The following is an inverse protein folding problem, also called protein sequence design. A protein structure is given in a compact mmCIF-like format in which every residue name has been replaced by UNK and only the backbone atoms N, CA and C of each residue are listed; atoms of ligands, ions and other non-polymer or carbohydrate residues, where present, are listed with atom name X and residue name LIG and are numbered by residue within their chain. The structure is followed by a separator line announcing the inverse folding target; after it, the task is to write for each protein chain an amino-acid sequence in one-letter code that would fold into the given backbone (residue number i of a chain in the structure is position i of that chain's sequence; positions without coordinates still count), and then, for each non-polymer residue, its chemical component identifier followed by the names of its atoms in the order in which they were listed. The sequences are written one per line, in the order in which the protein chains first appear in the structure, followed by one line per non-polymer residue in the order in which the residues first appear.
data_IF_077953033892
#
_entry.id   IF_077953033892
#
_cell.length_a   1.000
_cell.length_b   1.000
_cell.length_c   1.000
_cell.angle_alpha   90.00
_cell.angle_beta   90.00
_cell.angle_gamma   90.00
#
_symmetry.space_group_name_H-M   'P 1'
#
loop_
_entity.id
_entity.type
_entity.pdbx_description
1 polymer ?
#
# COMPACT_ATOMS: atom_id res chain seq x y z
N UNK A 1 -10.96 -3.17 -6.90
CA UNK A 1 -10.55 -3.56 -6.35
C UNK A 1 -11.54 -5.27 -6.47
N UNK A 2 -11.02 -5.73 -6.96
CA UNK A 2 -11.38 -7.38 -6.60
C UNK A 2 -10.59 -7.79 -5.17
N UNK A 3 -11.84 -8.06 -4.32
CA UNK A 3 -11.59 -8.44 -2.89
C UNK A 3 -11.47 -10.10 -3.34
N UNK A 4 -10.77 -10.85 -3.04
CA UNK A 4 -10.34 -12.21 -3.24
C UNK A 4 -10.82 -12.85 -1.26
N UNK A 5 -11.53 -13.52 -1.17
CA UNK A 5 -11.91 -14.07 0.09
C UNK A 5 -11.70 -15.52 -0.06
N UNK A 6 -10.28 -16.06 0.80
CA UNK A 6 -10.49 -17.47 0.88
C UNK A 6 -10.39 -17.86 2.36
N UNK A 7 -11.29 -18.94 2.88
CA UNK A 7 -11.45 -19.61 3.65
C UNK A 7 -10.53 -21.47 3.91
N UNK A 8 -9.37 -20.84 4.86
CA UNK A 8 -8.57 -22.13 5.26
C UNK A 8 -8.88 -22.77 6.33
N UNK A 9 -9.51 -23.67 6.55
CA UNK A 9 -9.80 -24.81 7.79
C UNK A 9 -8.62 -25.56 7.59
N UNK A 10 -7.30 -25.47 8.83
CA UNK A 10 -6.48 -26.65 9.22
C UNK A 10 -6.92 -27.53 9.99
N UNK A 11 -6.94 -28.28 10.48
CA UNK A 11 -6.71 -29.15 11.79
C UNK A 11 -5.35 -29.81 12.22
N UNK A 12 -5.25 -29.04 13.00
CA UNK A 12 -3.59 -29.66 13.59
C UNK A 12 -3.81 -30.76 14.55
N UNK A 13 -3.88 -31.97 14.36
CA UNK A 13 -4.08 -33.53 15.05
C UNK A 13 -2.84 -33.41 16.01
N UNK A 14 -2.76 -32.85 17.77
CA UNK A 14 -1.93 -33.33 18.57
C UNK A 14 -3.00 -34.54 19.06
N UNK A 15 -2.22 -35.50 19.63
CA UNK A 15 -2.92 -36.42 20.18
C UNK A 15 -4.05 -36.19 22.18
N UNK A 16 -3.81 -34.91 21.97
CA UNK A 16 -3.97 -34.40 23.41
C UNK A 16 -4.75 -32.62 23.18
N UNK A 17 -5.09 -32.02 22.21
CA UNK A 17 -5.82 -31.02 22.27
C UNK A 17 -6.02 -31.23 20.72
N UNK A 18 -7.66 -31.00 20.37
CA UNK A 18 -8.45 -30.81 18.79
C UNK A 18 -8.35 -29.14 18.75
N UNK A 19 -7.47 -28.63 18.34
CA UNK A 19 -8.10 -27.01 18.06
C UNK A 19 -8.28 -26.78 16.20
N UNK A 20 -9.36 -26.46 16.75
CA UNK A 20 -9.95 -25.92 15.26
C UNK A 20 -9.85 -24.33 14.92
N UNK A 21 -8.97 -24.24 14.17
CA UNK A 21 -9.39 -22.59 13.82
C UNK A 21 -9.39 -22.47 12.51
N UNK A 22 -10.23 -20.84 12.17
CA UNK A 22 -10.77 -20.48 11.26
C UNK A 22 -9.77 -19.36 10.46
N UNK A 23 -9.38 -19.28 9.68
CA UNK A 23 -8.64 -17.70 8.85
C UNK A 23 -9.18 -17.83 7.96
N UNK A 24 -9.46 -15.82 7.77
CA UNK A 24 -9.99 -15.38 7.16
C UNK A 24 -8.69 -14.33 6.48
N UNK A 25 -7.91 -14.30 4.99
CA UNK A 25 -7.33 -13.98 4.53
C UNK A 25 -8.02 -12.56 3.43
N UNK A 26 -7.70 -11.44 3.66
CA UNK A 26 -7.99 -10.49 2.65
C UNK A 26 -6.74 -10.47 1.57
N UNK A 27 -6.69 -10.33 0.19
CA UNK A 27 -5.84 -9.97 -0.54
C UNK A 27 -6.07 -9.12 -1.49
N UNK A 28 -5.43 -8.50 -2.24
CA UNK A 28 -5.06 -7.53 -3.06
C UNK A 28 -4.20 -7.16 -4.15
N UNK A 29 -4.28 -7.32 -5.23
CA UNK A 29 -3.30 -7.41 -6.58
C UNK A 29 -1.59 -6.43 -6.28
N UNK A 30 -1.70 -5.92 -5.46
CA UNK A 30 -0.87 -4.86 -4.66
C UNK A 30 0.77 -5.30 -4.67
N UNK A 31 2.11 -4.99 -5.19
CA UNK A 31 3.22 -5.59 -5.31
C UNK A 31 3.82 -5.16 -4.03
N UNK A 32 4.53 -6.24 -3.24
CA UNK A 32 5.03 -6.20 -2.21
C UNK A 32 6.45 -5.27 -2.23
N UNK A 33 7.16 -4.88 -3.58
CA UNK A 33 8.43 -4.47 -4.28
C UNK A 33 8.91 -3.38 -3.86
N UNK A 34 7.70 -2.08 -3.27
CA UNK A 34 7.83 -0.90 -3.44
C UNK A 34 7.75 -0.21 -2.10
N UNK A 35 8.52 -0.78 -1.21
CA UNK A 35 8.76 -0.12 0.29
C UNK A 35 9.44 1.27 -0.81
N UNK A 36 10.53 1.49 -1.03
CA UNK A 36 11.15 2.30 -1.47
C UNK A 36 9.91 3.96 -2.05
N UNK A 37 9.12 3.46 -2.80
CA UNK A 37 7.80 4.20 -3.17
C UNK A 37 7.17 4.35 -2.12
N UNK A 38 6.42 3.65 -1.28
CA UNK A 38 5.85 4.20 0.28
C UNK A 38 5.99 4.66 0.90
N UNK A 39 7.74 5.03 1.09
CA UNK A 39 8.23 5.63 2.47
C UNK A 39 8.74 6.91 1.42
N UNK A 40 8.76 6.82 0.01
CA UNK A 40 8.55 8.24 -0.34
C UNK A 40 7.54 8.92 -0.32
N UNK A 41 6.09 8.52 -0.11
CA UNK A 41 4.52 9.11 -0.52
C UNK A 41 4.40 9.35 0.94
N UNK A 42 5.20 8.54 2.02
CA UNK A 42 5.21 9.01 3.48
C UNK A 42 5.84 10.11 3.49
N UNK A 43 7.24 10.44 3.49
CA UNK A 43 8.03 11.74 3.43
C UNK A 43 7.43 12.74 2.69
N UNK A 44 6.33 12.46 1.74
CA UNK A 44 5.81 13.28 0.74
C UNK A 44 4.66 13.91 1.47
N UNK A 45 3.85 13.16 2.43
CA UNK A 45 2.71 13.63 3.48
C UNK A 45 3.51 15.00 4.26
N UNK A 46 4.81 14.58 5.07
CA UNK A 46 5.05 15.26 5.57
C UNK A 46 5.96 16.67 5.11
N UNK A 47 6.61 16.21 4.41
CA UNK A 47 6.24 18.15 3.12
C UNK A 47 7.16 17.45 1.83
N UNK A 48 7.35 18.21 1.03
CA UNK A 48 7.52 17.79 -0.32
C UNK A 48 9.23 18.20 -0.40
N UNK A 49 10.09 18.84 0.20
CA UNK A 49 11.35 19.12 0.65
C UNK A 49 11.60 17.67 1.01
N UNK A 50 11.15 17.30 2.48
CA UNK A 50 11.43 15.54 2.82
C UNK A 50 11.27 14.86 1.61
N UNK A 51 10.72 14.77 0.77
CA UNK A 51 10.46 13.69 -0.46
C UNK A 51 11.30 13.78 -0.73
N UNK A 52 12.65 14.57 -1.47
CA UNK A 52 13.21 14.96 -2.42
C UNK A 52 14.37 15.07 -1.86
N UNK A 53 14.36 14.89 -0.38
CA UNK A 53 16.12 14.99 0.54
C UNK A 53 16.09 13.05 0.93
N UNK A 54 14.69 12.49 0.74
CA UNK A 54 15.15 11.03 0.57
C UNK A 54 15.22 10.69 -0.82
N UNK A 55 14.37 10.64 -1.83
CA UNK A 55 14.83 10.45 -3.00
C UNK A 55 15.96 10.65 -2.87
N UNK A 56 17.12 12.08 -2.92
CA UNK A 56 18.16 12.22 -3.85
C UNK A 56 19.01 10.92 -2.90
N UNK A 57 19.11 10.88 -1.42
CA UNK A 57 19.16 9.54 -0.64
C UNK A 57 19.63 8.35 -1.12
N UNK A 58 18.18 7.93 -1.62
CA UNK A 58 17.88 6.80 -2.11
C UNK A 58 18.70 6.80 -3.48
N UNK A 59 18.57 7.95 -4.22
CA UNK A 59 19.68 7.37 -5.59
C UNK A 59 21.26 7.45 -5.23
N UNK A 60 21.86 7.33 -4.37
CA UNK A 60 23.10 7.15 -4.52
C UNK A 60 23.33 5.81 -3.67
N UNK A 61 21.69 5.57 -3.20
CA UNK A 61 22.22 3.58 -2.92
C UNK A 61 21.67 2.72 -3.79
N UNK A 62 21.44 3.01 -5.22
CA UNK A 62 20.75 2.69 -6.31
C UNK A 62 21.53 1.51 -6.39
N UNK A 63 22.40 0.72 -6.22
CA UNK A 63 23.33 -0.60 -6.02
C UNK A 63 22.92 -1.72 -4.93
N UNK A 64 21.80 -1.37 -4.03
CA UNK A 64 21.52 -2.17 -3.15
C UNK A 64 20.43 -2.98 -3.11
N UNK A 65 19.99 -3.38 -4.47
CA UNK A 65 18.47 -4.11 -4.72
C UNK A 65 18.66 -5.54 -4.80
N UNK A 66 19.45 -6.34 -5.13
CA UNK A 66 19.90 -7.26 -5.29
C UNK A 66 20.32 -8.04 -4.45
N UNK A 67 20.71 -8.06 -3.25
CA UNK A 67 21.59 -9.32 -2.48
C UNK A 67 21.03 -9.69 -0.86
N UNK A 68 19.93 -8.71 -0.44
CA UNK A 68 19.53 -9.03 1.16
C UNK A 68 17.88 -9.76 0.94
N UNK A 69 18.09 -9.76 2.08
CA UNK A 69 16.18 -10.69 2.17
C UNK A 69 15.13 -9.32 2.51
N UNK A 70 13.99 -9.24 2.67
CA UNK A 70 12.96 -8.46 2.16
C UNK A 70 13.20 -7.79 3.93
N UNK A 71 13.40 -8.67 4.73
CA UNK A 71 13.83 -7.95 6.12
C UNK A 71 14.67 -6.68 6.38
N UNK A 72 15.91 -7.43 5.83
CA UNK A 72 17.10 -6.49 5.79
C UNK A 72 16.63 -5.15 4.77
N UNK A 73 16.35 -5.36 4.24
CA UNK A 73 15.67 -4.24 2.76
C UNK A 73 14.61 -3.32 3.32
N UNK A 74 13.99 -3.98 4.03
CA UNK A 74 12.98 -3.02 5.12
C UNK A 74 13.63 -2.27 6.36
N UNK A 75 14.50 -3.04 6.96
CA UNK A 75 15.29 -1.99 7.94
C UNK A 75 16.24 -1.43 7.60
N UNK A 76 17.11 -1.23 6.57
CA UNK A 76 17.64 -0.34 5.55
C UNK A 76 16.91 1.11 5.44
N UNK A 77 15.39 0.92 4.59
CA UNK A 77 14.85 2.03 4.52
C UNK A 77 14.52 2.84 5.85
N UNK A 78 13.58 1.79 6.99
CA UNK A 78 13.75 2.65 8.12
C UNK A 78 14.49 3.29 8.47
N UNK A 79 15.96 2.60 8.54
CA UNK A 79 17.43 3.45 9.04
C UNK A 79 17.37 4.83 8.35
N UNK A 80 17.51 4.65 6.88
CA UNK A 80 17.05 5.76 6.19
C UNK A 80 16.30 6.99 6.00
N UNK A 81 14.90 6.55 6.45
CA UNK A 81 14.20 7.40 6.82
C UNK A 81 14.13 8.27 7.59
N UNK A 82 14.68 7.58 9.01
CA UNK A 82 15.18 8.11 10.36
C UNK A 82 15.82 8.70 10.31
N UNK A 83 16.92 9.08 9.05
CA UNK A 83 17.57 10.05 9.16
C UNK A 83 17.12 11.56 9.64
N UNK A 84 15.65 11.81 8.43
CA UNK A 84 14.76 12.90 8.50
C UNK A 84 13.31 12.55 9.23
N UNK A 85 13.36 11.37 9.87
CA UNK A 85 12.23 11.46 10.55
C UNK A 85 12.06 11.04 12.22
N UNK A 86 12.08 12.00 13.15
CA UNK A 86 11.87 11.70 14.85
C UNK A 86 11.53 10.09 15.05
N UNK A 87 11.55 10.15 16.17
CA UNK A 87 11.45 8.90 16.76
C UNK A 87 9.92 8.02 16.64
N UNK A 88 8.73 9.47 16.69
CA UNK A 88 7.28 8.89 16.46
C UNK A 88 6.68 8.93 15.58
N UNK A 89 7.42 9.63 14.48
CA UNK A 89 6.89 9.09 13.12
C UNK A 89 7.63 8.18 12.33
N UNK A 90 8.72 7.68 12.51
CA UNK A 90 9.15 6.31 12.35
C UNK A 90 8.20 5.26 12.84
N UNK A 91 7.67 5.32 14.04
CA UNK A 91 6.64 4.75 14.84
C UNK A 91 5.14 4.62 13.77
N UNK A 92 4.86 5.89 13.56
CA UNK A 92 3.42 6.20 12.78
C UNK A 92 4.09 5.31 10.95
N UNK A 93 5.15 5.41 10.36
CA UNK A 93 5.73 5.39 9.38
C UNK A 93 5.82 3.22 9.29
N UNK A 94 6.39 2.83 10.57
CA UNK A 94 6.16 1.54 10.69
C UNK A 94 4.30 1.08 10.51
N UNK A 95 3.38 1.54 11.13
CA UNK A 95 2.05 1.51 11.80
C UNK A 95 1.43 1.78 9.72
N UNK A 96 2.04 2.80 9.55
CA UNK A 96 1.31 2.86 8.09
C UNK A 96 1.95 1.67 6.66
N UNK A 97 3.39 1.40 7.10
CA UNK A 97 3.76 -0.39 5.93
C UNK A 97 2.79 -1.40 6.43
N UNK A 98 2.53 -1.40 7.68
CA UNK A 98 1.52 -2.24 8.61
C UNK A 98 0.01 -2.13 7.57
N UNK A 99 -0.36 -1.08 7.79
CA UNK A 99 -2.28 -0.69 7.18
C UNK A 99 -1.98 -0.80 5.47
N UNK A 100 -0.47 -0.12 5.13
CA UNK A 100 -0.65 0.40 3.74
C UNK A 100 -1.03 1.27 3.06
N UNK A 101 -0.95 2.31 4.09
CA UNK A 101 -2.03 3.62 3.51
C UNK A 101 -1.32 4.02 2.24
N UNK A 102 -0.30 4.29 1.96
CA UNK A 102 -0.23 4.40 0.47
C UNK A 102 -0.26 3.68 -0.89
N UNK A 103 -0.82 2.76 -0.45
CA UNK A 103 -0.83 1.51 -1.61
C UNK A 103 -1.79 2.44 -3.03
N UNK A 104 -2.56 3.23 -2.25
CA UNK A 104 -3.73 3.57 -3.19
C UNK A 104 -3.16 5.07 -4.02
N UNK A 105 -2.33 5.65 -3.32
CA UNK A 105 -1.64 6.68 -4.15
C UNK A 105 -0.75 6.14 -5.06
N UNK A 106 -0.04 5.36 -4.66
CA UNK A 106 1.07 4.70 -5.45
C UNK A 106 0.23 3.77 -6.98
N UNK A 107 -0.97 3.39 -7.04
CA UNK A 107 -1.84 2.05 -7.91
C UNK A 107 -2.65 3.54 -9.03
N UNK A 108 -3.11 4.84 -7.98
CA UNK A 108 -3.52 6.03 -8.97
C UNK A 108 -2.25 6.55 -9.87
N UNK A 109 -1.19 6.55 -9.71
CA UNK A 109 0.04 6.86 -10.34
C UNK A 109 0.36 5.87 -11.11
N UNK A 110 -0.01 4.46 -11.34
CA UNK A 110 0.36 3.31 -12.13
C UNK A 110 -0.66 3.67 -13.26
N UNK A 111 -2.32 4.02 -12.38
CA UNK A 111 -3.59 3.93 -13.34
C UNK A 111 -3.13 5.24 -14.39
N UNK A 112 -2.64 6.48 -13.88
CA UNK A 112 -2.40 7.81 -14.57
C UNK A 112 -0.85 7.08 -16.10
N UNK A 113 -0.41 6.45 -15.24
CA UNK A 113 0.69 6.21 -16.61
C UNK A 113 0.19 5.12 -17.83
N UNK A 114 -0.84 4.10 -17.17
CA UNK A 114 -1.49 3.35 -18.38
C UNK A 114 -1.61 4.37 -19.16
N UNK A 115 -2.54 5.23 -19.40
CA UNK A 115 -3.44 5.91 -19.77
C UNK A 115 -2.29 6.86 -20.26
N UNK A 116 -0.72 7.26 -20.30
CA UNK A 116 -0.15 7.63 -20.92
C UNK A 116 1.24 6.42 -21.37
N UNK A 117 1.03 5.74 -22.51
CA UNK A 117 1.92 4.86 -22.19
C UNK A 117 3.30 5.06 -23.04
N UNK A 118 3.96 4.36 -21.84
CA UNK A 118 5.81 4.19 -22.62
C UNK A 118 5.59 4.34 -23.29
N UNK A 119 7.03 4.70 -23.96
CA UNK A 119 7.46 4.37 -25.75
C UNK A 119 8.06 2.85 -24.99
N UNK A 120 8.17 1.72 -26.40
CA UNK A 120 8.34 0.69 -26.00
C UNK A 120 9.89 0.40 -25.40
N UNK A 121 9.89 -0.83 -24.32
CA UNK A 121 11.52 -1.05 -24.05
C UNK A 121 11.39 -0.12 -22.55
N UNK A 122 10.66 1.38 -22.39
CA UNK A 122 11.25 1.92 -21.22
C UNK A 122 11.45 1.71 -19.90
N UNK A 123 12.25 1.75 -18.92
CA UNK A 123 11.91 1.55 -17.76
C UNK A 123 11.70 2.88 -16.68
N UNK A 124 12.05 3.56 -17.26
CA UNK A 124 11.64 5.00 -17.11
C UNK A 124 11.27 5.78 -18.18
N UNK A 125 10.59 6.87 -18.07
CA UNK A 125 10.01 8.12 -19.23
C UNK A 125 10.04 9.24 -19.15
N UNK A 126 10.19 9.96 -19.91
CA UNK A 126 9.76 11.66 -19.76
C UNK A 126 8.66 12.07 -20.30
N UNK A 127 7.75 12.78 -19.85
CA UNK A 127 6.47 13.52 -21.02
C UNK A 127 6.87 14.86 -20.55
N UNK A 128 6.98 15.60 -21.68
CA UNK A 128 7.52 16.94 -22.28
C UNK A 128 5.99 17.49 -22.61
N UNK A 129 5.30 17.65 -22.19
CA UNK A 129 4.05 18.42 -23.00
C UNK A 129 3.37 17.65 -23.94
N UNK A 130 2.96 16.70 -23.50
CA UNK A 130 2.46 15.39 -24.40
C UNK A 130 3.71 14.77 -25.37
N UNK A 131 4.82 14.88 -25.52
CA UNK A 131 5.82 14.41 -25.91
C UNK A 131 6.45 13.08 -25.05
N UNK A 132 6.75 12.13 -25.10
CA UNK A 132 7.17 11.26 -24.26
C UNK A 132 9.04 10.56 -25.38
N UNK A 133 9.65 10.78 -24.02
CA UNK A 133 11.07 10.15 -24.84
C UNK A 133 11.71 9.21 -23.43
N UNK A 134 12.41 7.97 -23.63
CA UNK A 134 12.97 7.41 -23.25
C UNK A 134 14.52 7.77 -22.84
N UNK A 135 15.21 8.83 -23.61
CA UNK A 135 16.36 9.46 -23.88
C UNK A 135 16.78 10.61 -22.99
N UNK A 136 17.57 10.78 -22.24
CA UNK A 136 18.18 11.80 -21.57
C UNK A 136 18.45 12.89 -22.88
N UNK A 137 19.17 12.99 -24.00
CA UNK A 137 19.51 13.27 -25.15
C UNK A 137 18.49 14.36 -25.83
N UNK A 138 17.10 13.45 -25.92
CA UNK A 138 16.09 14.19 -27.06
C UNK A 138 14.98 15.09 -25.86
N UNK A 139 15.48 15.21 -24.27
CA UNK A 139 14.45 16.40 -23.51
C UNK A 139 15.47 17.76 -24.61
N UNK A 140 16.38 18.07 -24.70
CA UNK A 140 16.84 19.49 -25.39
C UNK A 140 16.10 20.01 -26.56
N UNK A 141 15.53 19.03 -27.30
CA UNK A 141 14.65 18.82 -28.50
C UNK A 141 13.39 19.13 -27.93
N UNK A 142 12.79 18.25 -26.73
CA UNK A 142 11.41 18.55 -26.45
C UNK A 142 11.11 19.82 -26.05
N UNK A 143 11.86 20.06 -24.87
CA UNK A 143 11.53 21.44 -24.17
C UNK A 143 11.91 22.63 -25.52
N UNK A 144 12.20 22.50 -26.49
CA UNK A 144 12.62 24.08 -27.19
C UNK A 144 10.87 23.70 -28.30
N UNK A 145 10.33 23.00 -28.56
CA UNK A 145 9.27 22.94 -28.50
C UNK A 145 7.76 23.07 -27.80
N UNK A 146 8.49 23.31 -26.41
CA UNK A 146 7.48 23.22 -25.22
C UNK A 146 6.06 24.03 -25.11
N UNK A 147 6.65 25.43 -25.34
CA UNK A 147 5.92 26.08 -25.65
C UNK A 147 4.73 26.57 -26.53
N UNK A 148 4.54 25.60 -27.79
CA UNK A 148 4.07 25.39 -28.93
C UNK A 148 2.64 23.95 -28.25
N UNK A 149 3.00 23.36 -27.30
CA UNK A 149 1.95 22.38 -27.04
C UNK A 149 1.35 22.83 -25.79
N UNK A 150 -0.25 22.24 -25.20
CA UNK A 150 -0.83 22.48 -24.04
C UNK A 150 -0.02 21.79 -22.91
N UNK A 151 -0.12 22.89 -21.79
CA UNK A 151 0.50 22.54 -20.52
C UNK A 151 0.09 21.32 -20.05
N UNK A 152 0.22 20.40 -19.57
CA UNK A 152 -0.46 19.18 -18.72
C UNK A 152 -0.54 19.87 -17.43
N UNK A 153 -1.75 19.07 -17.20
CA UNK A 153 -2.63 18.75 -15.83
C UNK A 153 -1.68 18.39 -14.79
N UNK A 154 -1.43 19.13 -14.14
CA UNK A 154 -0.40 18.13 -12.68
C UNK A 154 -1.58 18.28 -11.48
N UNK A 155 -1.81 17.14 -10.68
CA UNK A 155 -2.18 16.69 -9.97
C UNK A 155 -1.83 17.24 -8.66
N UNK A 156 -2.71 17.28 -7.64
CA UNK A 156 -2.79 17.96 -6.34
C UNK A 156 -1.38 17.33 -5.55
N UNK A 157 -1.60 16.04 -5.71
CA UNK A 157 -0.40 14.81 -4.88
C UNK A 157 0.78 14.65 -6.19
N UNK A 158 1.03 15.56 -6.90
CA UNK A 158 2.13 15.35 -7.93
C UNK A 158 3.74 16.06 -6.91
N UNK A 159 4.81 15.02 -7.27
CA UNK A 159 5.76 15.63 -6.61
C UNK A 159 6.72 17.20 -7.55
N UNK A 160 6.67 17.80 -7.11
CA UNK A 160 7.22 19.16 -7.85
C UNK A 160 8.58 19.29 -7.29
N UNK A 161 9.57 19.29 -7.88
CA UNK A 161 10.80 19.92 -7.47
C UNK A 161 11.17 21.44 -7.06
N UNK A 162 11.75 21.45 -5.95
CA UNK A 162 12.03 22.99 -5.62
C UNK A 162 12.41 24.03 -7.02
N UNK A 163 11.51 25.16 -7.45
CA UNK A 163 12.21 25.48 -8.05
C UNK A 163 12.21 27.26 -7.60
N UNK A 164 12.40 28.01 -8.69
CA UNK A 164 12.87 29.17 -8.05
C UNK A 164 11.32 29.92 -9.09
N UNK A 165 10.83 29.37 -9.86
CA UNK A 165 9.93 30.01 -11.38
C UNK A 165 8.72 28.94 -10.96
N UNK A 166 7.54 29.66 -11.55
CA UNK A 166 6.23 28.54 -11.47
C UNK A 166 5.85 28.27 -12.96
N UNK A 167 6.40 29.83 -14.30
CA UNK A 167 6.06 29.24 -15.31
C UNK A 167 7.50 28.82 -16.25
N UNK A 168 7.57 27.89 -15.86
CA UNK A 168 8.33 27.01 -16.97
C UNK A 168 7.98 25.91 -17.72
N UNK A 169 8.03 24.80 -18.60
CA UNK A 169 7.93 24.20 -19.33
C UNK A 169 8.05 23.13 -18.18
N UNK A 170 6.91 22.37 -18.19
CA UNK A 170 6.58 20.74 -17.53
C UNK A 170 6.83 19.94 -17.86
N UNK A 171 7.75 19.18 -17.06
CA UNK A 171 8.38 17.62 -17.48
C UNK A 171 8.14 16.74 -16.32
N UNK A 172 7.38 15.68 -16.86
CA UNK A 172 7.20 14.94 -15.61
C UNK A 172 8.05 13.43 -16.02
N UNK A 173 8.67 12.91 -14.78
CA UNK A 173 9.27 11.98 -15.40
C UNK A 173 8.63 10.57 -14.93
N UNK A 174 8.67 9.43 -15.26
CA UNK A 174 7.23 8.31 -14.86
C UNK A 174 8.57 7.50 -14.75
N UNK A 175 8.73 6.86 -13.36
CA UNK A 175 10.15 5.94 -13.04
C UNK A 175 10.12 5.30 -11.60
N UNK A 176 10.23 4.10 -11.70
CA UNK A 176 10.68 3.75 -10.09
C UNK A 176 11.93 3.92 -8.97
N UNK A 177 11.38 4.46 -8.05
CA UNK A 177 12.86 5.17 -7.51
C UNK A 177 13.20 3.85 -7.09
N UNK A 178 14.98 3.99 -6.62
CA UNK A 178 15.88 3.18 -6.24
C UNK A 178 16.31 2.36 -7.30
N UNK A 179 15.87 2.36 -9.03
CA UNK A 179 16.74 2.31 -10.26
C UNK A 179 17.76 2.80 -10.85
N UNK A 180 18.90 2.09 -11.38
CA UNK A 180 19.30 2.89 -12.63
C UNK A 180 19.07 4.20 -12.74
N UNK A 181 17.96 3.89 -13.87
CA UNK A 181 17.65 4.52 -15.00
C UNK A 181 16.70 5.42 -14.48
N UNK A 182 15.99 5.44 -13.04
CA UNK A 182 15.66 6.66 -12.19
C UNK A 182 16.64 7.58 -12.22
N UNK A 183 17.86 7.19 -11.48
CA UNK A 183 19.43 7.69 -11.46
C UNK A 183 19.41 9.40 -12.26
N UNK A 184 19.65 8.04 -13.17
CA UNK A 184 20.23 8.91 -14.59
C UNK A 184 19.51 10.27 -15.14
N UNK A 185 18.00 9.67 -14.94
CA UNK A 185 17.17 10.64 -15.49
C UNK A 185 16.80 12.04 -14.08
N UNK A 186 16.98 11.70 -13.20
CA UNK A 186 16.93 12.41 -11.87
C UNK A 186 18.30 13.42 -11.56
N UNK A 187 19.77 12.79 -12.06
CA UNK A 187 20.65 13.70 -12.11
C UNK A 187 20.66 14.83 -13.52
N UNK A 188 19.56 14.76 -14.41
CA UNK A 188 19.82 15.40 -15.81
C UNK A 188 18.36 16.87 -15.36
N UNK A 189 17.91 16.09 -14.88
CA UNK A 189 16.11 16.84 -14.87
C UNK A 189 16.59 17.49 -13.18
N UNK A 190 16.60 17.60 -12.29
CA UNK A 190 17.18 18.06 -11.37
C UNK A 190 18.22 19.55 -11.44
N UNK A 191 19.39 19.24 -12.20
CA UNK A 191 20.25 20.22 -12.62
C UNK A 191 19.49 21.04 -13.23
N UNK A 192 18.48 20.94 -14.33
CA UNK A 192 18.07 21.51 -15.47
C UNK A 192 16.77 22.86 -14.82
N UNK A 193 15.86 21.68 -13.34
CA UNK A 193 15.08 22.26 -12.63
C UNK A 193 15.99 23.50 -11.44
N UNK A 194 16.81 23.45 -10.67
CA UNK A 194 17.90 23.78 -9.91
C UNK A 194 17.83 25.20 -10.61
N UNK A 195 18.54 25.44 -12.39
CA UNK A 195 18.74 26.35 -12.92
C UNK A 195 17.87 27.03 -13.71
N UNK A 196 16.72 26.72 -12.87
CA UNK A 196 15.35 27.67 -13.23
C UNK A 196 14.43 27.00 -14.94
N UNK A 197 15.47 25.77 -15.67
CA UNK A 197 14.51 26.05 -16.80
C UNK A 197 13.49 25.41 -16.97
N UNK A 198 13.37 24.43 -16.21
CA UNK A 198 11.93 23.39 -16.47
C UNK A 198 11.60 23.43 -14.82
N UNK A 199 9.94 23.09 -14.76
CA UNK A 199 9.42 22.39 -13.38
C UNK A 199 9.34 20.56 -13.81
N UNK A 200 9.93 20.69 -12.62
CA UNK A 200 10.08 18.94 -12.90
C UNK A 200 9.34 18.41 -11.83
N UNK A 201 8.74 17.71 -11.84
CA UNK A 201 7.74 16.89 -11.31
C UNK A 201 7.77 15.08 -11.19
N UNK A 202 7.98 14.23 -10.52
CA UNK A 202 8.07 12.80 -10.27
C UNK A 202 6.36 11.95 -10.35
N UNK A 203 6.65 10.73 -10.63
CA UNK A 203 4.99 10.25 -10.71
C UNK A 203 5.64 9.16 -10.68
N UNK A 204 5.29 7.83 -9.77
CA UNK A 204 6.17 6.35 -9.93
C UNK A 204 5.19 5.87 -10.67
N UNK A 205 6.15 5.13 -11.56
CA UNK A 205 6.21 4.19 -12.65
C UNK A 205 6.51 3.01 -12.09
N UNK A 206 5.97 1.62 -12.94
CA UNK A 206 6.73 0.17 -12.13
C UNK A 206 6.09 -0.44 -13.59
N UNK A 207 7.22 -0.44 -14.10
CA UNK A 207 7.25 -1.27 -15.75
C UNK A 207 6.79 -2.85 -15.56
N UNK A 208 7.18 -3.48 -14.76
CA UNK A 208 6.62 -4.84 -14.35
C UNK A 208 6.31 -4.69 -13.06
N UNK A 209 5.08 -4.70 -12.70
CA UNK A 209 4.34 -4.95 -11.34
C UNK A 209 4.11 -6.15 -11.31
N UNK A 210 4.36 -6.97 -9.98
CA UNK A 210 4.74 -8.06 -9.33
C UNK A 210 3.17 -8.81 -9.29
N UNK A 211 3.12 -9.70 -10.23
CA UNK A 211 1.79 -10.63 -10.39
C UNK A 211 0.97 -11.18 -8.67
N UNK A 212 2.33 -10.98 -7.87
CA UNK A 212 1.65 -11.68 -6.62
C UNK A 212 0.73 -10.46 -5.45
N UNK A 213 -0.43 -11.11 -5.42
CA UNK A 213 -1.33 -10.19 -4.49
C UNK A 213 -0.51 -10.41 -2.99
N UNK A 214 -1.35 -9.34 -2.52
CA UNK A 214 -0.53 -8.74 -0.88
C UNK A 214 -1.73 -8.79 -0.30
N UNK A 215 -1.43 -9.63 1.12
CA UNK A 215 -2.86 -9.51 2.21
C UNK A 215 -2.71 -8.31 2.67
N UNK A 216 -4.00 -7.53 2.49
CA UNK A 216 -4.94 -6.66 3.37
C UNK A 216 -4.92 -6.62 5.09
N UNK A 217 -5.00 -5.42 5.26
CA UNK A 217 -5.09 -5.43 7.04
C UNK A 217 -5.83 -4.37 7.02
N UNK A 218 -6.97 -4.40 8.37
CA UNK A 218 -7.53 -3.44 8.74
C UNK A 218 -9.13 -3.66 8.62
N UNK A 219 -9.15 -4.82 8.07
CA UNK A 219 -10.41 -5.38 7.85
C UNK A 219 -11.24 -6.23 9.31
N UNK A 220 -11.88 -6.47 9.71
CA UNK A 220 -12.52 -6.93 10.90
C UNK A 220 -13.31 -7.99 10.60
N UNK A 221 -13.20 -9.09 10.89
CA UNK A 221 -14.16 -10.52 10.85
C UNK A 221 -14.67 -10.79 12.14
N UNK A 222 -16.08 -11.32 11.85
CA UNK A 222 -17.06 -11.51 12.95
C UNK A 222 -17.65 -13.19 12.49
N UNK A 223 -17.28 -13.94 13.75
CA UNK A 223 -18.08 -15.11 13.49
C UNK A 223 -19.68 -14.78 14.10
N UNK A 224 -20.35 -14.35 13.42
CA UNK A 224 -21.58 -14.81 14.33
C UNK A 224 -22.55 -15.78 14.09
N UNK A 225 -22.81 -16.48 15.46
CA UNK A 225 -23.76 -17.68 15.06
C UNK A 225 -24.93 -17.09 14.71
N UNK A 226 -25.69 -18.14 13.88
CA UNK A 226 -26.80 -18.04 13.48
C UNK A 226 -28.12 -18.81 13.48
N UNK A 227 -27.82 -19.68 14.45
CA UNK A 227 -28.68 -19.99 15.33
C UNK A 227 -28.58 -20.21 16.76
N UNK A 228 -29.35 -18.63 17.70
CA UNK A 228 -29.42 -18.64 18.76
C UNK A 228 -30.27 -19.08 19.68
N UNK A 229 -31.14 -19.96 19.09
CA UNK A 229 -31.96 -21.12 19.65
C UNK A 229 -30.92 -22.08 20.53
N UNK A 230 -30.95 -21.86 21.72
CA UNK A 230 -30.66 -23.27 22.53
C UNK A 230 -31.72 -23.61 22.87
N UNK A 231 -31.92 -25.72 22.46
CA UNK A 231 -33.24 -26.36 22.86
C UNK A 231 -32.31 -26.79 24.12
N UNK A 232 -32.61 -26.43 25.24
CA UNK A 232 -32.98 -27.51 26.35
C UNK A 232 -33.35 -28.22 26.29
N UNK A 233 -32.16 -29.64 26.05
CA UNK A 233 -33.30 -31.18 26.20
C UNK A 233 -32.77 -30.85 27.77
N UNK A 234 -33.86 -31.13 28.54
CA UNK A 234 -34.46 -31.35 29.34
C UNK A 234 -34.57 -33.18 29.89
N UNK A 235 -33.16 -33.26 30.55
CA UNK A 235 -32.22 -34.64 30.62
C UNK A 235 -33.15 -35.42 31.73
N UNK A 236 -34.85 -35.21 31.94
CA UNK A 236 -35.24 -36.05 32.81
C UNK A 236 -36.36 -36.98 31.88
N UNK A 237 -36.69 -36.73 30.84
CA UNK A 237 -37.05 -37.53 30.28
C UNK A 237 -36.44 -39.16 29.47
N UNK A 238 -35.72 -39.25 29.56
CA UNK A 238 -34.41 -40.32 29.55
C UNK A 238 -34.74 -41.85 30.11
N UNK A 239 -35.96 -41.39 31.28
CA UNK A 239 -35.88 -42.60 32.52
C UNK A 239 -37.32 -42.98 32.72
N UNK A 240 -38.25 -42.31 31.74
CA UNK A 240 -39.43 -42.35 32.19
C UNK A 240 -40.60 -43.23 30.75
N UNK A 241 -40.06 -44.12 30.43
CA UNK A 241 -41.29 -45.09 30.00
C UNK A 241 -41.37 -46.47 30.19
N UNK A 242 -41.63 -46.38 31.83
CA UNK A 242 -42.31 -47.17 32.21
C UNK A 242 -42.96 -47.05 33.53
N UNK A 243 -44.66 -47.04 33.79
CA UNK A 243 -44.83 -46.91 35.15
C UNK A 243 -45.26 -45.89 35.52
N UNK A 244 -46.91 -45.24 35.21
CA UNK A 244 -47.79 -45.10 36.16
C UNK A 244 -47.91 -44.35 36.95
N UNK A 245 -48.56 -42.81 37.38
CA UNK A 245 -49.26 -42.19 37.79
C UNK A 245 -48.55 -41.62 39.27
N UNK A 246 -48.43 -40.19 39.16
CA UNK A 246 -49.58 -39.26 40.43
C UNK A 246 -49.05 -38.07 40.64
N UNK A 247 -50.19 -37.35 39.78
CA UNK A 247 -50.46 -35.58 40.20
C UNK A 247 -49.89 -34.91 41.08
N UNK A 248 -49.19 -34.24 40.58
CA UNK A 248 -49.57 -32.72 41.73
C UNK A 248 -49.02 -31.43 40.54
N UNK A 249 -49.31 -30.58 40.61
CA UNK A 249 -49.76 -28.95 40.13
C UNK A 249 -49.26 -28.31 41.13
N UNK A 250 -47.70 -27.56 41.03
CA UNK A 250 -47.11 -26.54 41.59
C UNK A 250 -46.26 -25.52 40.94
N UNK A 251 -46.78 -24.77 40.76
CA UNK A 251 -45.89 -23.27 40.84
C UNK A 251 -44.83 -23.41 39.18
N UNK A 252 -45.70 -22.38 38.63
CA UNK A 252 -44.04 -21.68 37.92
C UNK A 252 -43.05 -20.45 38.97
N UNK A 253 -42.11 -20.60 38.62
CA UNK A 253 -40.95 -19.79 39.14
C UNK A 253 -40.40 -19.21 37.68
N UNK A 254 -40.25 -18.20 37.27
CA UNK A 254 -39.35 -17.34 36.35
C UNK A 254 -38.02 -16.83 36.79
N UNK A 255 -37.38 -17.60 35.94
CA UNK A 255 -35.65 -17.64 36.53
C UNK A 255 -35.45 -16.46 35.60
N UNK A 256 -35.30 -14.73 36.01
CA UNK A 256 -35.07 -13.68 35.57
C UNK A 256 -33.51 -13.66 34.71
N UNK A 257 -33.53 -13.11 33.96
CA UNK A 257 -31.87 -13.26 32.99
C UNK A 257 -30.95 -12.42 33.85
N UNK A 258 -29.72 -12.43 33.46
CA UNK A 258 -28.50 -11.62 33.86
C UNK A 258 -28.51 -10.74 33.57
N UNK A 259 -28.33 -9.44 33.62
CA UNK A 259 -27.66 -8.39 32.84
C UNK A 259 -26.34 -8.27 33.09
N UNK A 260 -25.11 -7.89 32.26
CA UNK A 260 -24.34 -7.73 31.96
C UNK A 260 -24.27 -6.11 31.93
N UNK A 261 -24.24 -5.34 33.03
CA UNK A 261 -24.08 -3.74 32.65
C UNK A 261 -22.34 -3.34 32.96
N UNK A 262 -21.79 -2.84 32.04
CA UNK A 262 -21.20 -2.03 31.19
C UNK A 262 -19.48 -2.48 31.50
#
# INVERSE_FOLDING_TARGET
MDISNSILTWNVSSPALFCSAVWFIASDSFCLHLLWIFNSEFMAEESNEKFWQFVETVTELAVYKQTESDYSYYNLILKKAGQFLDNIHINLLKFAFSIRAYSPTIQMSQQVAAEEPPPDGCAAFVVVHTKRTCKTSELKKLLSKAASRPRPYLFERDHKFPTSSENLPVVILYAEIGTRAFAEFHRVLSKKSKNGKILYVLRHYIKKPSSRKMYLSGYGVELAIKDTEYKALDDIQIKATTDATVENETGADEVQGFLLGN
#
